data_IF_013831786944
#
_entry.id   IF_013831786944
#
_cell.length_a   1.000
_cell.length_b   1.000
_cell.length_c   1.000
_cell.angle_alpha   90.00
_cell.angle_beta   90.00
_cell.angle_gamma   90.00
#
_symmetry.space_group_name_H-M   'P 1'
#
loop_
_entity.id
_entity.type
_entity.pdbx_description
1 polymer ?
#
# COMPACT_ATOMS: atom_id res chain seq x y z
N UNK A 1 17.43 -0.90 -8.58
CA UNK A 1 16.24 -2.01 -7.87
C UNK A 1 15.82 -1.65 -6.58
N UNK A 2 14.62 -1.30 -5.90
CA UNK A 2 14.05 -0.80 -5.13
C UNK A 2 14.22 -1.78 -3.76
N UNK A 3 14.42 -1.88 -2.89
CA UNK A 3 14.87 -2.59 -1.80
C UNK A 3 13.50 -3.06 -0.84
N UNK A 4 13.40 -3.95 -0.35
CA UNK A 4 12.66 -4.13 0.58
C UNK A 4 12.54 -3.42 1.58
N UNK A 5 13.94 -2.47 2.27
CA UNK A 5 13.07 -1.78 3.36
C UNK A 5 13.03 -0.49 2.35
N UNK A 6 13.84 0.38 1.55
CA UNK A 6 12.82 1.36 0.57
C UNK A 6 11.26 0.88 0.52
N UNK A 7 10.89 0.08 0.09
CA UNK A 7 9.41 0.17 -0.24
C UNK A 7 8.82 -0.15 1.20
N UNK A 8 8.75 -0.73 1.70
CA UNK A 8 8.36 -1.27 3.35
C UNK A 8 8.17 0.40 3.72
N UNK A 9 9.23 1.14 3.78
CA UNK A 9 9.50 2.25 3.50
C UNK A 9 8.20 3.68 3.24
N UNK A 10 8.68 3.85 2.26
CA UNK A 10 7.20 3.99 1.23
C UNK A 10 6.10 3.56 1.24
N UNK A 11 6.11 2.28 1.07
CA UNK A 11 4.28 2.08 1.76
C UNK A 11 3.95 2.85 3.31
N UNK A 12 4.70 2.60 4.15
CA UNK A 12 4.40 3.02 5.71
C UNK A 12 4.17 4.78 5.56
N UNK A 13 5.22 5.32 5.22
CA UNK A 13 4.75 6.57 4.85
C UNK A 13 3.64 7.30 3.64
N UNK A 14 3.40 6.25 3.43
CA UNK A 14 1.94 6.49 1.87
C UNK A 14 1.20 6.38 3.30
N UNK A 15 1.17 4.71 3.69
CA UNK A 15 -0.33 5.23 4.96
C UNK A 15 -0.27 6.07 5.90
N UNK A 16 0.84 7.10 6.57
CA UNK A 16 0.97 8.02 7.36
C UNK A 16 -0.02 9.20 6.58
N UNK A 17 0.74 9.35 5.27
CA UNK A 17 0.06 10.50 4.54
C UNK A 17 -1.62 10.02 4.43
N UNK A 18 -2.07 9.13 4.03
CA UNK A 18 -3.51 8.80 3.32
C UNK A 18 -4.09 8.94 5.26
N UNK A 19 -3.42 8.33 6.38
CA UNK A 19 -4.05 9.47 7.91
C UNK A 19 -4.23 10.82 7.39
N UNK A 20 -3.65 11.20 7.37
CA UNK A 20 -2.69 12.47 7.49
C UNK A 20 -3.98 13.29 7.02
N UNK A 21 -4.20 13.00 5.70
CA UNK A 21 -5.45 13.20 4.80
C UNK A 21 -6.56 13.26 4.43
N UNK A 22 -6.74 12.04 5.46
CA UNK A 22 -7.89 11.83 5.94
C UNK A 22 -8.94 12.57 7.29
N UNK A 23 -7.65 12.84 7.85
CA UNK A 23 -7.60 13.44 9.42
C UNK A 23 -7.64 14.67 9.31
N UNK A 24 -6.71 15.67 8.71
CA UNK A 24 -6.90 17.31 8.58
C UNK A 24 -7.91 17.57 7.33
N UNK A 25 -7.79 16.90 6.35
CA UNK A 25 -8.34 17.25 5.17
C UNK A 25 -10.12 17.11 4.84
N UNK A 26 -10.83 16.61 5.95
CA UNK A 26 -11.99 16.37 6.12
C UNK A 26 -12.53 16.18 7.83
N UNK A 27 -12.12 15.39 8.55
CA UNK A 27 -12.62 14.99 9.79
C UNK A 27 -12.19 16.27 10.67
N UNK A 28 -11.09 16.55 10.59
CA UNK A 28 -10.95 18.03 11.25
C UNK A 28 -11.99 19.51 10.93
N UNK A 29 -12.00 19.26 9.83
CA UNK A 29 -13.24 20.14 9.32
C UNK A 29 -14.65 19.91 9.58
N UNK A 30 -14.99 19.08 10.42
CA UNK A 30 -16.53 18.09 10.67
C UNK A 30 -16.98 17.84 9.09
N UNK A 31 -16.10 17.89 8.22
CA UNK A 31 -16.88 16.44 6.59
C UNK A 31 -16.56 15.26 7.00
N UNK A 32 -18.05 14.72 7.58
CA UNK A 32 -17.82 13.20 7.13
C UNK A 32 -18.80 12.39 6.21
N UNK A 33 -19.75 13.46 5.54
CA UNK A 33 -20.18 12.88 3.93
C UNK A 33 -19.36 13.45 2.69
N UNK A 34 -19.82 12.88 1.73
CA UNK A 34 -19.92 13.44 0.12
C UNK A 34 -19.36 12.26 -0.25
N UNK A 35 -19.09 12.25 -1.54
CA UNK A 35 -18.10 11.73 -2.58
C UNK A 35 -16.68 11.47 -2.58
N UNK A 36 -16.20 12.66 -2.08
CA UNK A 36 -14.99 12.83 -2.38
C UNK A 36 -14.39 12.20 -0.94
N UNK A 37 -15.13 12.43 0.53
CA UNK A 37 -15.16 11.46 1.67
C UNK A 37 -15.16 9.88 1.53
N UNK A 38 -16.09 9.76 0.89
CA UNK A 38 -16.44 7.97 1.35
C UNK A 38 -15.27 7.79 -0.21
N UNK A 39 -14.82 8.25 -1.12
CA UNK A 39 -13.50 7.67 -1.73
C UNK A 39 -12.58 7.65 -0.98
N UNK A 40 -11.64 8.81 -0.39
CA UNK A 40 -10.75 8.92 0.30
C UNK A 40 -11.05 7.91 1.72
N UNK A 41 -12.32 8.10 2.42
CA UNK A 41 -12.48 6.85 3.01
C UNK A 41 -12.37 5.70 3.04
N UNK A 42 -12.91 5.04 2.01
CA UNK A 42 -13.02 3.44 1.15
C UNK A 42 -11.02 3.62 0.59
N UNK A 43 -10.20 4.63 0.40
CA UNK A 43 -8.78 4.47 0.38
C UNK A 43 -8.08 4.22 1.45
N UNK A 44 -8.55 4.95 2.51
CA UNK A 44 -8.07 4.41 3.79
C UNK A 44 -8.12 3.03 4.60
N UNK A 45 -9.20 3.08 4.37
CA UNK A 45 -9.88 1.43 4.67
C UNK A 45 -8.93 0.39 3.98
N UNK A 46 -9.08 0.41 2.71
CA UNK A 46 -7.64 -0.41 1.67
C UNK A 46 -6.41 -0.42 2.19
N UNK A 47 -6.18 0.77 2.72
CA UNK A 47 -4.44 0.79 3.25
C UNK A 47 -4.32 0.13 4.78
N UNK A 48 -5.11 0.28 5.55
CA UNK A 48 -5.38 -0.28 6.87
C UNK A 48 -5.24 -1.86 7.01
N UNK A 49 -5.86 -2.53 5.93
CA UNK A 49 -5.95 -3.87 5.26
C UNK A 49 -4.62 -4.49 4.83
N UNK A 50 -3.85 -3.75 3.51
CA UNK A 50 -2.70 -3.63 2.97
C UNK A 50 -1.22 -3.69 3.69
N UNK A 51 -1.24 -2.53 4.14
CA UNK A 51 0.02 -1.97 4.28
C UNK A 51 0.74 -2.55 5.21
N UNK A 52 -0.02 -3.14 6.16
CA UNK A 52 0.58 -3.80 7.68
C UNK A 52 1.35 -5.42 6.56
N UNK A 53 0.30 -5.85 6.10
CA UNK A 53 0.38 -7.45 5.66
C UNK A 53 2.00 -6.99 4.91
N UNK A 54 2.22 -6.34 3.36
CA UNK A 54 3.35 -5.82 2.51
C UNK A 54 4.57 -5.71 3.24
N UNK A 55 4.11 -4.50 4.43
CA UNK A 55 5.55 -4.01 5.01
C UNK A 55 6.11 -5.48 5.85
N UNK A 56 5.19 -5.90 6.75
CA UNK A 56 5.53 -6.86 7.01
C UNK A 56 6.31 -8.56 6.35
N UNK A 57 5.78 -8.60 5.04
CA UNK A 57 6.51 -9.27 4.63
C UNK A 57 7.53 -8.98 3.43
N UNK A 58 7.85 -7.63 3.61
CA UNK A 58 9.47 -7.04 3.44
C UNK A 58 10.15 -7.28 3.65
N UNK A 59 10.06 -6.74 5.17
CA UNK A 59 10.93 -6.59 6.53
C UNK A 59 11.46 -8.00 6.63
N UNK A 60 10.20 -8.89 6.86
CA UNK A 60 10.66 -10.37 6.76
C UNK A 60 11.62 -10.85 5.91
N UNK A 61 11.51 -10.69 4.41
CA UNK A 61 12.26 -11.63 3.02
C UNK A 61 14.01 -10.12 3.62
N UNK A 62 13.60 -9.10 3.76
CA UNK A 62 14.76 -8.49 4.26
C UNK A 62 15.85 -8.98 5.48
N UNK A 63 15.02 -9.53 6.42
CA UNK A 63 15.96 -10.30 7.09
C UNK A 63 15.78 -11.54 7.42
N UNK A 64 15.56 -12.11 6.16
CA UNK A 64 16.07 -13.21 5.87
C UNK A 64 17.07 -12.97 3.96
N UNK A 65 17.76 -11.83 4.29
CA UNK A 65 18.85 -11.43 3.05
C UNK A 65 18.39 -11.95 1.44
N UNK A 66 16.89 -11.38 1.78
CA UNK A 66 16.53 -12.12 0.39
C UNK A 66 15.81 -11.06 -0.77
N UNK A 67 16.57 -10.49 -1.52
CA UNK A 67 16.29 -9.24 -2.40
C UNK A 67 14.70 -9.64 -2.91
N UNK A 68 13.92 -9.29 -3.36
CA UNK A 68 12.64 -9.18 -3.90
C UNK A 68 12.20 -7.92 -4.68
N UNK A 69 13.14 -7.13 -5.58
CA UNK A 69 12.84 -6.23 -6.28
C UNK A 69 11.78 -5.99 -7.04
N UNK A 70 11.57 -6.70 -7.92
CA UNK A 70 9.73 -6.95 -8.20
C UNK A 70 8.70 -6.76 -7.62
N UNK A 71 8.60 -7.40 -6.21
CA UNK A 71 7.81 -7.48 -5.18
C UNK A 71 7.75 -6.09 -4.59
N UNK A 72 8.84 -5.29 -4.37
CA UNK A 72 9.22 -4.64 -3.57
C UNK A 72 8.65 -3.44 -4.59
N UNK A 73 9.30 -3.00 -6.03
CA UNK A 73 8.44 -2.12 -6.63
C UNK A 73 6.93 -2.48 -7.36
N UNK A 74 6.26 -3.64 -6.89
CA UNK A 74 4.77 -3.67 -6.95
C UNK A 74 4.05 -3.22 -5.51
N UNK A 75 4.46 -3.67 -4.53
CA UNK A 75 3.78 -3.49 -3.17
C UNK A 75 3.95 -1.71 -2.87
N UNK A 76 5.09 -1.06 -3.40
CA UNK A 76 5.30 0.59 -2.68
C UNK A 76 4.45 1.39 -3.81
N UNK A 77 4.33 0.96 -5.26
CA UNK A 77 4.20 1.90 -6.77
C UNK A 77 2.32 1.41 -6.33
N UNK A 78 2.16 0.37 -6.47
CA UNK A 78 0.52 0.24 -6.23
C UNK A 78 0.13 0.39 -4.79
N UNK A 79 0.49 0.86 -4.19
CA UNK A 79 0.07 1.38 -2.98
C UNK A 79 0.12 2.83 -2.71
N UNK A 80 0.72 3.62 -3.51
CA UNK A 80 0.64 5.10 -3.95
C UNK A 80 -0.27 5.12 -4.90
N UNK A 81 -0.36 4.68 -5.97
CA UNK A 81 -1.17 4.22 -7.10
C UNK A 81 -2.60 4.48 -6.69
N UNK A 82 -2.91 3.32 -5.86
CA UNK A 82 -4.04 3.04 -5.44
C UNK A 82 -5.10 4.08 -4.22
N UNK A 83 -3.99 4.42 -3.36
CA UNK A 83 -4.12 5.14 -3.05
C UNK A 83 -4.62 6.96 -3.25
N UNK A 84 -3.40 7.39 -3.98
CA UNK A 84 -4.25 8.87 -4.70
C UNK A 84 -5.10 8.66 -5.78
N UNK A 85 -4.60 7.48 -6.78
CA UNK A 85 -5.94 7.48 -7.67
C UNK A 85 -7.36 7.57 -7.49
N UNK A 86 -7.54 6.83 -6.45
CA UNK A 86 -8.97 6.67 -5.69
C UNK A 86 -9.13 7.94 -4.96
N UNK A 87 -8.34 8.37 -3.83
CA UNK A 87 -8.69 10.03 -3.36
C UNK A 87 -9.02 10.85 -4.83
N UNK A 88 -8.18 11.13 -5.53
CA UNK A 88 -8.60 11.88 -6.69
C UNK A 88 -9.65 11.47 -7.50
N UNK A 89 -10.60 10.61 -7.58
CA UNK A 89 -11.85 9.73 -8.35
C UNK A 89 -11.20 9.44 -9.38
N UNK A 90 -10.04 8.89 -9.79
CA UNK A 90 -9.42 8.11 -10.91
C UNK A 90 -10.00 6.40 -10.60
N UNK A 91 -11.08 6.57 -11.24
CA UNK A 91 -11.72 4.73 -10.58
C UNK A 91 -11.21 3.84 -11.39
N UNK A 92 -11.24 4.14 -12.36
CA UNK A 92 -10.54 3.23 -13.68
C UNK A 92 -8.43 2.74 -13.55
N UNK A 93 -7.67 3.44 -12.41
CA UNK A 93 -6.35 3.66 -12.03
C UNK A 93 -6.31 2.94 -10.94
N UNK A 94 -7.15 3.10 -9.95
CA UNK A 94 -6.98 2.34 -8.26
C UNK A 94 -6.87 1.28 -8.76
N UNK A 95 -8.18 0.39 -9.61
CA UNK A 95 -7.98 -1.10 -9.78
C UNK A 95 -6.64 -1.94 -9.55
N UNK A 96 -5.93 -0.93 -10.67
CA UNK A 96 -4.71 -1.56 -11.32
C UNK A 96 -3.84 -1.53 -10.06
N UNK A 97 -3.69 -0.22 -9.15
CA UNK A 97 -2.76 -0.22 -7.87
C UNK A 97 -3.06 -1.39 -6.85
N UNK A 98 -4.12 -1.67 -6.83
CA UNK A 98 -4.72 -2.81 -6.05
C UNK A 98 -4.44 -4.12 -6.77
N UNK A 99 -4.23 -4.69 -7.78
CA UNK A 99 -3.75 -5.63 -8.39
C UNK A 99 -2.62 -5.76 -8.02
N UNK A 100 -1.69 -5.09 -8.55
CA UNK A 100 -0.40 -4.81 -8.09
C UNK A 100 0.35 -4.93 -6.07
N UNK A 101 -0.60 -4.82 -5.67
CA UNK A 101 -0.28 -5.08 -4.28
C UNK A 101 -0.59 -6.81 -4.11
N UNK A 102 -2.04 -6.83 -4.68
CA UNK A 102 -1.83 -8.56 -4.86
C UNK A 102 -0.77 -9.38 -4.81
N UNK A 103 -0.49 -8.88 -6.27
CA UNK A 103 0.81 -9.72 -7.10
C UNK A 103 1.86 -9.34 -6.02
N UNK A 104 2.10 -8.74 -5.57
CA UNK A 104 3.47 -8.54 -4.44
C UNK A 104 3.59 -9.44 -3.33
N UNK A 105 1.75 -9.33 -3.26
CA UNK A 105 1.99 -10.71 -2.06
C UNK A 105 2.03 -11.99 -2.02
N UNK A 106 1.43 -12.36 -3.47
CA UNK A 106 1.58 -13.81 -3.77
C UNK A 106 3.37 -13.85 -4.08
N UNK A 107 3.63 -13.24 -4.85
CA UNK A 107 5.36 -13.08 -5.36
C UNK A 107 5.82 -13.13 -3.12
N UNK A 108 5.91 -12.67 -2.74
CA UNK A 108 6.34 -12.66 -1.45
C UNK A 108 6.27 -13.54 -0.65
N UNK A 109 4.83 -14.46 -0.77
CA UNK A 109 4.53 -15.92 0.19
C UNK A 109 5.30 -16.55 -0.83
N UNK A 110 5.19 -16.54 -1.91
CA UNK A 110 6.07 -17.58 -2.57
C UNK A 110 7.21 -17.79 -2.84
N UNK A 111 8.15 -16.52 -2.39
CA UNK A 111 9.30 -16.72 -1.72
C UNK A 111 9.92 -17.22 -0.37
N UNK A 112 8.79 -16.60 0.52
CA UNK A 112 8.85 -17.03 1.69
C UNK A 112 8.70 -18.51 1.66
N UNK A 113 7.93 -19.30 1.04
CA UNK A 113 7.85 -21.20 0.67
C UNK A 113 8.84 -21.26 0.56
N UNK A 114 10.00 -20.76 -0.32
CA UNK A 114 11.43 -21.26 -0.90
C UNK A 114 12.49 -21.57 0.60
N UNK A 115 12.30 -20.97 1.51
CA UNK A 115 13.17 -20.27 2.57
C UNK A 115 12.84 -21.31 4.15
N UNK A 116 11.25 -22.44 3.81
CA UNK A 116 10.79 -23.39 4.75
C UNK A 116 11.06 -24.80 4.43
N UNK A 117 11.96 -24.72 3.09
CA UNK A 117 12.63 -26.09 2.48
C UNK A 117 13.93 -26.14 2.57
#
# INVERSE_FOLDING_TARGET
MLSNLAASSIIFTNSMAGKAYMTFGFRAGGQDSGPAFERAHKAQLNEAEWSPILIAGLILLESKGQATPIAAALAAGGSVLYLWAKCAGLLQISPIGALARYFAGFMMAGQLLTLLK
#
